data_IF_141344335695
#
_entry.id   IF_141344335695
#
_cell.length_a   1.000
_cell.length_b   1.000
_cell.length_c   1.000
_cell.angle_alpha   90.00
_cell.angle_beta   90.00
_cell.angle_gamma   90.00
#
_symmetry.space_group_name_H-M   'P 1'
#
loop_
_entity.id
_entity.type
_entity.pdbx_description
1 polymer ?
#
# COMPACT_ATOMS: atom_id res chain seq x y z
N UNK A 1 -6.23 -13.23 8.99
CA UNK A 1 -6.14 -11.49 9.39
C UNK A 1 -5.95 -10.70 8.77
N UNK A 2 -4.31 -11.09 10.09
CA UNK A 2 -3.50 -9.48 9.57
C UNK A 2 -2.43 -9.32 7.90
N UNK A 3 -3.03 -10.83 7.23
CA UNK A 3 -2.37 -10.32 5.71
C UNK A 3 -3.79 -9.17 4.74
N UNK A 4 -4.67 -9.16 5.43
CA UNK A 4 -5.97 -8.29 5.19
C UNK A 4 -5.56 -6.66 5.21
N UNK A 5 -4.98 -6.32 6.21
CA UNK A 5 -4.79 -4.85 6.10
C UNK A 5 -3.25 -4.69 4.90
N UNK A 6 -2.53 -5.64 4.92
CA UNK A 6 -1.48 -5.69 4.03
C UNK A 6 -1.40 -5.79 2.98
N UNK A 7 -2.64 -6.52 2.13
CA UNK A 7 -3.01 -6.50 0.98
C UNK A 7 -3.81 -5.29 0.33
N UNK A 8 -5.18 -4.86 1.36
CA UNK A 8 -5.85 -3.87 0.79
C UNK A 8 -5.79 -2.32 1.85
N UNK A 9 -4.71 -2.55 2.59
CA UNK A 9 -4.45 -1.00 3.17
C UNK A 9 -5.88 -0.85 3.98
N UNK A 10 -6.78 -1.31 4.62
CA UNK A 10 -7.62 -1.13 5.35
C UNK A 10 -7.41 -0.53 6.40
N UNK A 11 -8.16 0.20 7.01
CA UNK A 11 -8.50 1.16 8.15
C UNK A 11 -8.69 0.09 9.07
N UNK A 12 -8.39 -0.32 10.68
CA UNK A 12 -8.63 -0.95 11.58
C UNK A 12 -10.26 -1.33 11.75
N UNK A 13 -10.63 -0.27 11.47
CA UNK A 13 -12.56 -0.48 11.79
C UNK A 13 -13.09 -0.84 10.30
N UNK A 14 -12.49 -0.34 8.97
CA UNK A 14 -12.69 -1.51 7.77
C UNK A 14 -12.71 -2.91 8.04
N UNK A 15 -11.30 -3.29 8.95
CA UNK A 15 -11.30 -4.64 8.74
C UNK A 15 -11.85 -4.97 9.98
N UNK A 16 -12.46 -4.48 11.38
CA UNK A 16 -13.09 -5.15 12.10
C UNK A 16 -14.68 -4.71 11.57
N UNK A 17 -15.53 -4.67 10.49
CA UNK A 17 -17.07 -4.42 9.88
C UNK A 17 -16.40 -4.68 8.40
N UNK A 18 -16.02 -5.37 8.09
CA UNK A 18 -16.03 -6.39 6.96
C UNK A 18 -16.58 -7.40 7.33
N UNK A 19 -17.44 -7.18 6.26
CA UNK A 19 -18.28 -8.31 6.10
C UNK A 19 -18.54 -9.42 4.70
N UNK A 20 -18.40 -11.07 4.81
CA UNK A 20 -18.56 -11.74 3.71
C UNK A 20 -18.95 -11.09 2.49
N UNK A 21 -20.19 -10.79 1.88
CA UNK A 21 -20.80 -10.28 1.13
C UNK A 21 -19.84 -9.06 0.46
N UNK A 22 -18.85 -8.60 1.37
CA UNK A 22 -17.76 -7.25 0.68
C UNK A 22 -16.98 -7.95 -0.39
N UNK A 23 -16.50 -9.18 0.08
CA UNK A 23 -15.50 -10.21 -0.83
C UNK A 23 -15.96 -10.28 -2.06
N UNK A 24 -15.59 -10.05 -3.61
CA UNK A 24 -15.84 -10.55 -4.98
C UNK A 24 -14.50 -10.53 -5.39
N UNK A 25 -14.92 -12.41 -5.99
CA UNK A 25 -13.22 -12.92 -5.92
C UNK A 25 -13.73 -13.65 -7.12
N UNK A 26 -14.66 -13.49 -8.40
CA UNK A 26 -15.05 -13.94 -9.03
C UNK A 26 -14.36 -13.99 -10.66
N UNK A 27 -13.75 -12.64 -11.16
CA UNK A 27 -13.24 -12.48 -12.31
C UNK A 27 -11.89 -11.57 -12.25
N UNK A 28 -12.50 -10.54 -11.79
CA UNK A 28 -11.01 -9.76 -11.42
C UNK A 28 -11.18 -9.36 -9.88
N UNK A 29 -10.38 -9.94 -8.65
CA UNK A 29 -10.81 -10.27 -7.45
C UNK A 29 -10.64 -8.43 -6.66
N UNK A 30 -11.52 -7.93 -5.69
CA UNK A 30 -11.55 -6.80 -5.42
C UNK A 30 -12.16 -7.16 -4.00
N UNK A 31 -12.04 -6.17 -3.11
CA UNK A 31 -12.22 -6.09 -1.75
C UNK A 31 -13.19 -4.47 -2.02
N UNK A 32 -14.78 -4.78 -1.26
CA UNK A 32 -15.17 -3.57 -0.73
C UNK A 32 -15.35 -3.03 0.77
N UNK A 33 -14.52 -1.80 0.21
CA UNK A 33 -14.22 -1.47 1.83
C UNK A 33 -15.47 0.20 2.18
N UNK A 34 -15.61 -0.36 3.36
CA UNK A 34 -16.80 1.11 3.69
C UNK A 34 -15.67 2.03 4.76
N UNK A 35 -16.07 2.92 4.34
CA UNK A 35 -15.26 4.08 5.03
C UNK A 35 -15.93 4.70 6.01
N UNK A 36 -15.12 5.88 6.88
CA UNK A 36 -16.03 6.72 7.58
C UNK A 36 -17.21 7.57 6.58
N UNK A 37 -18.61 7.92 7.01
CA UNK A 37 -19.36 8.39 6.19
C UNK A 37 -19.99 8.09 5.26
N UNK A 38 -19.83 6.09 5.04
CA UNK A 38 -20.74 5.43 4.00
C UNK A 38 -20.13 5.58 2.92
N UNK A 39 -18.85 6.26 2.56
CA UNK A 39 -18.32 5.74 1.17
C UNK A 39 -17.43 4.58 1.49
N UNK A 40 -17.85 4.14 0.12
CA UNK A 40 -17.30 2.73 0.15
C UNK A 40 -16.35 2.98 -0.90
N UNK A 41 -15.30 1.73 -1.60
CA UNK A 41 -14.45 1.26 -2.49
C UNK A 41 -13.76 0.66 -2.49
N UNK A 42 -14.01 -0.19 -3.76
CA UNK A 42 -13.60 -1.66 -4.78
C UNK A 42 -11.89 -1.34 -4.79
N UNK A 43 -10.97 -2.22 -3.49
CA UNK A 43 -9.95 -2.74 -3.36
C UNK A 43 -9.23 -3.88 -4.16
N UNK A 44 -8.41 -3.89 -5.82
CA UNK A 44 -8.32 -4.85 -6.00
C UNK A 44 -7.23 -5.26 -5.13
N UNK A 45 -7.58 -7.00 -5.54
CA UNK A 45 -6.35 -7.81 -4.83
C UNK A 45 -5.41 -9.16 -5.57
N UNK A 46 -4.94 -9.58 -4.87
CA UNK A 46 -4.28 -10.57 -6.06
C UNK A 46 -4.95 -11.90 -5.64
N UNK A 47 -4.96 -12.36 -6.87
CA UNK A 47 -5.59 -13.94 -6.64
C UNK A 47 -4.99 -15.08 -5.58
N UNK A 48 -3.94 -14.64 -5.63
CA UNK A 48 -3.63 -15.65 -4.14
C UNK A 48 -3.86 -15.19 -2.92
N UNK A 49 -4.39 -14.32 -2.67
CA UNK A 49 -4.69 -13.33 -1.48
C UNK A 49 -6.31 -13.72 -1.42
N UNK A 50 -7.16 -13.77 -2.67
CA UNK A 50 -8.39 -14.14 -2.73
C UNK A 50 -8.64 -15.37 -2.25
N UNK A 51 -7.80 -16.59 -2.94
CA UNK A 51 -7.50 -17.86 -2.47
C UNK A 51 -7.35 -18.36 -1.02
N UNK A 52 -6.29 -17.28 -0.03
CA UNK A 52 -6.07 -17.65 1.22
C UNK A 52 -7.33 -17.00 2.23
N UNK A 53 -8.26 -15.95 1.46
CA UNK A 53 -9.45 -15.68 2.28
C UNK A 53 -10.62 -16.44 1.61
N UNK A 54 -10.31 -17.28 0.75
CA UNK A 54 -11.43 -18.51 0.71
C UNK A 54 -11.77 -19.38 1.23
N UNK A 55 -10.14 -20.01 1.59
CA UNK A 55 -9.74 -20.72 2.48
C UNK A 55 -10.27 -20.90 4.10
N UNK A 56 -9.98 -19.51 3.92
CA UNK A 56 -10.42 -18.73 5.28
C UNK A 56 -11.41 -18.78 5.58
N UNK A 57 -12.49 -18.37 5.06
CA UNK A 57 -13.83 -18.58 5.19
C UNK A 57 -14.43 -20.15 4.78
N UNK A 58 -13.62 -20.47 4.42
CA UNK A 58 -14.48 -22.12 4.29
C UNK A 58 -14.43 -23.10 5.48
N UNK A 59 -12.49 -22.66 6.31
CA UNK A 59 -12.38 -23.26 7.12
C UNK A 59 -13.31 -23.00 8.21
N UNK A 60 -14.22 -21.65 8.40
CA UNK A 60 -14.65 -21.16 9.50
C UNK A 60 -16.23 -21.17 9.07
N UNK A 61 -16.26 -21.83 8.14
CA UNK A 61 -18.14 -21.93 7.91
C UNK A 61 -18.41 -20.21 7.12
N UNK A 62 -17.74 -19.55 6.79
CA UNK A 62 -18.55 -18.62 6.46
C UNK A 62 -18.84 -18.35 5.33
N UNK A 63 -20.47 -18.16 4.96
CA UNK A 63 -21.16 -18.37 3.99
C UNK A 63 -21.42 -16.89 2.71
N UNK A 64 -20.88 -16.88 2.66
CA UNK A 64 -20.85 -15.29 1.40
C UNK A 64 -21.87 -14.02 1.73
N UNK A 65 -22.72 -13.95 3.23
CA UNK A 65 -23.85 -13.22 3.78
C UNK A 65 -23.05 -12.16 3.77
N UNK A 66 -24.11 -11.63 5.01
CA UNK A 66 -23.89 -10.30 5.67
C UNK A 66 -23.29 -10.61 7.18
N UNK A 67 -22.12 -11.33 6.96
CA UNK A 67 -21.57 -12.52 8.36
C UNK A 67 -20.37 -11.92 8.31
N UNK A 68 -20.15 -11.21 9.23
CA UNK A 68 -18.64 -10.54 9.87
C UNK A 68 -17.76 -11.40 9.38
N UNK A 69 -16.30 -11.23 8.49
CA UNK A 69 -15.62 -12.06 7.81
C UNK A 69 -14.71 -12.14 8.94
N UNK A 70 -13.95 -11.48 10.09
CA UNK A 70 -13.43 -11.93 11.10
C UNK A 70 -14.43 -11.64 12.62
N UNK A 71 -14.01 -12.88 12.76
CA UNK A 71 -14.99 -12.64 14.53
C UNK A 71 -13.66 -13.64 15.68
N UNK A 72 -14.24 -13.47 16.81
CA UNK A 72 -13.25 -13.32 17.88
C UNK A 72 -14.07 -14.50 18.27
N UNK A 73 -13.25 -15.40 19.45
CA UNK A 73 -13.74 -16.97 19.88
C UNK A 73 -15.67 -17.32 20.23
N UNK A 74 -16.25 -16.35 20.18
CA UNK A 74 -17.75 -16.08 20.31
C UNK A 74 -18.67 -16.14 19.41
N UNK A 75 -17.79 -15.98 18.24
CA UNK A 75 -18.70 -15.16 17.60
C UNK A 75 -19.32 -14.03 16.59
N UNK A 76 -18.92 -13.65 17.17
CA UNK A 76 -18.71 -11.62 17.43
C UNK A 76 -17.95 -11.18 16.39
N UNK A 77 -17.58 -10.08 15.98
CA UNK A 77 -17.50 -9.11 15.15
C UNK A 77 -15.52 -8.63 16.00
N UNK A 78 -14.52 -8.84 15.39
CA UNK A 78 -13.32 -8.38 15.61
C UNK A 78 -13.48 -6.99 16.07
N UNK A 79 -13.19 -6.53 17.31
CA UNK A 79 -12.39 -5.25 17.60
C UNK A 79 -11.42 -4.89 17.14
N UNK A 80 -11.18 -3.52 17.84
CA UNK A 80 -9.96 -2.85 17.36
C UNK A 80 -8.91 -3.42 18.32
N UNK A 81 -9.58 -3.52 19.55
CA UNK A 81 -8.95 -4.26 20.99
C UNK A 81 -8.21 -5.44 20.05
N UNK A 82 -8.86 -6.48 19.85
CA UNK A 82 -9.10 -7.88 19.45
C UNK A 82 -7.73 -7.97 18.32
N UNK A 83 -8.06 -7.08 17.63
CA UNK A 83 -6.69 -7.07 16.36
C UNK A 83 -5.59 -6.80 16.86
N UNK A 84 -5.47 -5.50 17.97
CA UNK A 84 -4.61 -5.33 18.32
C UNK A 84 -3.39 -6.48 19.22
N UNK A 85 -4.35 -6.83 19.84
CA UNK A 85 -4.37 -7.92 20.65
C UNK A 85 -3.37 -9.32 19.90
N UNK A 86 -4.06 -9.71 18.85
CA UNK A 86 -3.64 -10.43 17.99
C UNK A 86 -2.16 -10.40 16.99
N UNK A 87 -2.31 -9.26 17.13
CA UNK A 87 -1.00 -8.45 16.17
C UNK A 87 0.20 -8.70 16.82
N UNK A 88 -0.09 -7.57 18.08
CA UNK A 88 1.01 -7.81 19.28
C UNK A 88 1.54 -9.12 19.83
N UNK A 89 0.68 -10.01 19.88
CA UNK A 89 1.04 -11.97 19.75
C UNK A 89 1.79 -12.42 18.53
N UNK A 90 1.77 -12.03 17.54
CA UNK A 90 2.37 -12.14 16.34
C UNK A 90 3.46 -11.75 16.41
N UNK A 91 3.58 -10.36 16.68
CA UNK A 91 4.71 -9.35 16.40
C UNK A 91 5.89 -10.25 17.52
N UNK A 92 5.44 -10.01 19.19
CA UNK A 92 6.26 -10.91 19.65
C UNK A 92 6.58 -12.80 19.24
N UNK A 93 6.03 -13.46 18.85
CA UNK A 93 6.01 -14.34 18.37
C UNK A 93 7.67 -14.31 17.14
N UNK A 94 6.94 -13.33 16.09
CA UNK A 94 8.24 -12.85 14.70
C UNK A 94 9.42 -11.98 15.32
N UNK A 95 9.46 -11.60 16.97
CA UNK A 95 10.51 -11.11 17.29
C UNK A 95 11.92 -12.09 18.18
N UNK A 96 11.23 -13.30 18.17
CA UNK A 96 11.92 -13.88 18.71
C UNK A 96 13.29 -15.04 17.35
N UNK A 97 12.67 -14.56 16.11
CA UNK A 97 13.57 -15.02 14.82
C UNK A 97 13.88 -13.72 14.31
N UNK A 98 13.57 -12.63 14.32
CA UNK A 98 13.53 -11.20 13.97
C UNK A 98 13.54 -9.91 15.06
N UNK A 99 14.81 -9.69 15.77
CA UNK A 99 14.54 -8.54 17.02
C UNK A 99 14.50 -7.87 17.08
N UNK A 100 14.77 -7.24 15.24
CA UNK A 100 14.46 -5.58 15.39
C UNK A 100 12.79 -5.46 14.74
N UNK A 101 12.28 -6.43 14.95
CA UNK A 101 10.90 -6.21 14.92
C UNK A 101 10.37 -5.70 16.30
N UNK A 102 10.54 -6.20 17.34
CA UNK A 102 10.63 -5.78 18.54
C UNK A 102 10.77 -4.70 19.06
N UNK A 103 12.09 -3.87 18.46
CA UNK A 103 12.42 -2.68 18.91
C UNK A 103 11.09 -1.51 18.17
N UNK A 104 10.22 -1.98 17.40
CA UNK A 104 8.99 -1.12 16.47
C UNK A 104 7.86 -0.80 17.08
N UNK A 105 7.46 0.00 17.25
CA UNK A 105 5.46 0.16 17.50
C UNK A 105 4.85 -0.22 16.19
N UNK A 106 4.57 -1.21 15.92
CA UNK A 106 3.95 -1.56 15.37
C UNK A 106 2.39 -1.79 14.91
N UNK A 107 1.15 -1.27 13.99
CA UNK A 107 0.16 -1.10 14.62
C UNK A 107 -0.57 -1.70 12.92
N UNK A 108 -2.15 -1.62 13.15
CA UNK A 108 -2.73 -1.72 12.11
C UNK A 108 -2.66 -0.75 10.84
N UNK A 109 -2.00 0.57 11.39
CA UNK A 109 -1.93 2.13 10.61
C UNK A 109 -0.66 1.69 10.12
N UNK A 110 0.55 1.07 10.74
CA UNK A 110 1.89 1.34 10.47
C UNK A 110 1.88 -0.10 9.10
N UNK A 111 0.76 -1.01 9.21
CA UNK A 111 0.45 -1.89 7.76
C UNK A 111 0.41 -1.40 6.88
N UNK A 112 -0.92 -0.62 6.72
CA UNK A 112 -1.93 0.28 5.62
C UNK A 112 -0.41 0.93 5.40
N UNK A 113 0.24 1.82 5.89
CA UNK A 113 1.54 2.54 5.49
C UNK A 113 2.51 1.92 4.70
N UNK A 114 3.12 0.71 5.39
CA UNK A 114 3.70 -0.13 4.39
C UNK A 114 3.38 -0.06 3.34
N UNK A 115 2.04 -0.91 2.99
CA UNK A 115 1.34 -0.81 1.72
C UNK A 115 1.39 0.27 0.65
N UNK A 116 0.69 1.39 1.78
CA UNK A 116 0.93 2.30 0.62
C UNK A 116 2.35 2.64 -0.09
N UNK A 117 3.62 2.28 0.74
CA UNK A 117 5.10 2.68 0.39
C UNK A 117 5.48 1.67 -0.30
N UNK A 118 4.99 0.63 -0.17
CA UNK A 118 4.77 -0.65 -1.35
C UNK A 118 4.98 -0.35 -2.47
N UNK A 119 3.25 -0.07 -2.39
CA UNK A 119 2.89 0.42 -3.75
C UNK A 119 3.78 1.86 -4.37
N UNK A 120 3.95 2.93 -4.09
CA UNK A 120 4.72 3.50 -4.33
C UNK A 120 6.02 3.38 -4.98
N UNK A 121 6.67 2.55 -4.20
CA UNK A 121 8.10 2.05 -4.70
C UNK A 121 7.93 0.65 -5.54
N UNK A 122 6.84 0.04 -6.07
CA UNK A 122 6.66 -0.30 -7.40
C UNK A 122 5.68 0.36 -8.52
N UNK A 123 6.17 1.42 -8.48
CA UNK A 123 5.67 2.21 -9.37
C UNK A 123 4.38 2.73 -10.00
N UNK A 124 3.57 2.60 -9.19
CA UNK A 124 1.82 2.57 -8.30
C UNK A 124 1.48 4.38 -8.36
N UNK A 125 0.78 4.79 -9.75
CA UNK A 125 0.33 6.06 -9.45
C UNK A 125 -0.04 6.44 -8.62
N UNK A 126 -0.08 7.95 -7.85
CA UNK A 126 -0.20 8.57 -6.43
C UNK A 126 -2.00 8.22 -6.43
N UNK A 127 -2.49 8.42 -7.58
CA UNK A 127 -3.87 8.74 -7.78
C UNK A 127 -5.07 7.89 -7.10
N UNK A 128 -4.07 6.26 -8.01
CA UNK A 128 -4.43 5.19 -7.82
C UNK A 128 -4.24 4.71 -6.20
N UNK A 129 -2.97 4.48 -5.93
CA UNK A 129 -2.69 4.92 -4.04
C UNK A 129 -3.63 5.32 -3.17
N UNK A 130 -4.05 7.13 -3.71
CA UNK A 130 -5.05 7.52 -2.81
C UNK A 130 -6.39 7.09 -3.03
N UNK A 131 -6.69 6.58 -4.07
CA UNK A 131 -8.01 5.76 -4.28
C UNK A 131 -7.72 4.53 -3.39
N UNK A 132 -7.03 3.59 -3.07
CA UNK A 132 -6.96 2.64 -2.41
C UNK A 132 -6.80 2.95 -1.06
N UNK A 133 -6.29 3.94 -0.54
CA UNK A 133 -6.10 4.04 0.82
C UNK A 133 -7.40 5.09 1.24
N UNK A 134 -8.32 5.49 -0.14
CA UNK A 134 -9.96 6.36 0.39
C UNK A 134 -8.93 7.69 0.83
N UNK A 135 -8.18 8.21 0.58
CA UNK A 135 -8.11 9.58 1.12
C UNK A 135 -8.47 10.53 0.41
N UNK A 136 -9.42 11.64 0.90
CA UNK A 136 -10.25 12.37 0.31
C UNK A 136 -9.29 13.21 -0.65
N UNK A 137 -7.91 13.77 -0.39
CA UNK A 137 -7.13 14.59 -1.03
C UNK A 137 -5.93 13.94 -1.39
N UNK A 138 -5.31 14.07 -2.18
CA UNK A 138 -3.80 13.69 -2.95
C UNK A 138 -2.91 13.87 -1.53
N UNK A 139 -2.81 15.48 -1.13
CA UNK A 139 -2.36 15.92 -0.51
C UNK A 139 -1.75 14.90 0.70
N UNK A 140 -2.88 14.00 1.28
CA UNK A 140 -2.79 13.11 1.95
C UNK A 140 -1.45 12.21 1.68
N UNK A 141 -1.75 11.99 0.49
CA UNK A 141 -1.06 10.44 -0.09
C UNK A 141 0.54 10.95 -0.62
N UNK A 142 0.46 12.03 -1.16
CA UNK A 142 1.89 13.10 -1.04
C UNK A 142 2.97 13.00 -0.33
N UNK A 143 2.16 12.81 0.63
CA UNK A 143 3.84 12.38 2.24
C UNK A 143 4.69 11.53 2.08
N UNK A 144 3.76 10.66 1.50
CA UNK A 144 4.79 9.19 0.87
C UNK A 144 6.00 9.26 -0.23
N UNK A 145 5.13 9.89 -0.94
CA UNK A 145 5.92 10.61 -2.11
C UNK A 145 6.72 11.56 -1.75
N UNK A 146 6.94 12.33 -0.82
CA UNK A 146 8.12 13.22 0.16
C UNK A 146 9.19 12.61 0.97
N UNK A 147 8.55 11.50 1.82
CA UNK A 147 9.16 10.90 2.69
C UNK A 147 10.38 9.76 1.67
N UNK A 148 10.39 9.91 0.27
CA UNK A 148 11.26 8.81 -0.06
C UNK A 148 12.26 9.12 -1.40
N UNK A 149 13.44 10.11 -0.61
CA UNK A 149 14.12 10.86 -1.77
C UNK A 149 15.17 9.66 -2.59
N UNK A 150 15.27 8.49 -2.64
CA UNK A 150 15.72 7.37 -3.22
C UNK A 150 14.92 7.34 -4.72
N UNK A 151 13.27 6.70 -4.00
CA UNK A 151 12.65 6.37 -5.15
C UNK A 151 12.56 7.74 -6.42
N UNK A 152 12.68 9.18 -6.15
CA UNK A 152 12.45 10.54 -7.01
C UNK A 152 13.92 10.00 -7.53
N UNK A 153 14.86 9.82 -6.65
CA UNK A 153 16.51 9.43 -7.70
C UNK A 153 16.26 8.44 -8.51
N UNK A 154 15.55 7.23 -8.39
CA UNK A 154 15.63 6.34 -9.45
C UNK A 154 14.35 7.00 -10.88
N UNK A 155 13.63 7.18 -10.58
CA UNK A 155 12.88 8.02 -11.32
C UNK A 155 13.33 8.71 -11.94
N UNK A 156 14.27 9.84 -11.54
CA UNK A 156 15.23 10.77 -12.57
C UNK A 156 16.11 9.99 -13.76
N UNK A 157 16.62 8.78 -12.71
CA UNK A 157 17.62 8.02 -13.73
C UNK A 157 17.01 7.45 -14.92
N UNK A 158 15.81 6.83 -14.48
CA UNK A 158 14.96 5.94 -15.54
C UNK A 158 14.12 6.29 -16.97
N UNK A 159 13.84 8.29 -16.29
CA UNK A 159 13.36 8.63 -17.07
C UNK A 159 14.16 10.15 -17.64
N UNK A 160 15.37 10.08 -17.03
CA UNK A 160 16.46 11.21 -17.53
C UNK A 160 17.09 11.02 -19.05
N UNK A 161 16.89 11.82 -20.08
CA UNK A 161 17.42 11.10 -21.26
C UNK A 161 18.73 11.16 -21.24
N UNK A 162 19.77 10.03 -21.21
CA UNK A 162 20.99 9.67 -21.10
C UNK A 162 21.91 10.69 -21.95
N UNK A 163 22.37 11.85 -21.53
CA UNK A 163 22.97 13.21 -21.72
C UNK A 163 24.25 12.08 -21.99
N UNK A 164 24.69 11.57 -23.11
CA UNK A 164 25.99 11.24 -23.51
C UNK A 164 27.32 12.55 -23.64
N UNK A 165 27.82 12.45 -22.76
CA UNK A 165 28.91 13.14 -22.95
C UNK A 165 29.76 12.68 -23.84
N UNK A 166 29.65 12.00 -25.02
CA UNK A 166 30.06 11.43 -26.27
C UNK A 166 29.92 13.22 -27.15
N UNK A 167 31.49 13.39 -27.43
CA UNK A 167 32.13 14.53 -28.21
C UNK A 167 30.93 14.81 -29.26
N UNK A 168 29.91 15.47 -29.14
CA UNK A 168 28.91 15.74 -29.94
C UNK A 168 29.86 17.44 -31.16
N UNK A 169 30.65 17.70 -30.41
CA UNK A 169 30.97 19.36 -30.53
C UNK A 169 32.29 19.03 -30.67
N UNK A 170 33.20 19.87 -31.67
CA UNK A 170 34.86 19.69 -31.19
C UNK A 170 34.78 20.82 -30.44
N UNK A 171 36.03 20.76 -30.22
CA UNK A 171 36.69 21.93 -29.15
C UNK A 171 36.58 23.64 -29.75
N UNK A 172 36.36 23.38 -30.43
CA UNK A 172 35.54 24.96 -31.58
C UNK A 172 34.19 25.31 -31.32
N UNK A 173 34.02 24.32 -31.55
CA UNK A 173 32.14 24.66 -31.71
C UNK A 173 31.74 24.45 -30.29
N UNK A 174 32.36 23.93 -29.70
CA UNK A 174 32.21 24.26 -27.95
C UNK A 174 32.30 25.35 -27.45
N UNK A 175 33.37 26.25 -27.90
CA UNK A 175 33.38 27.14 -27.45
C UNK A 175 32.98 27.98 -28.13
N UNK A 176 32.37 28.10 -29.76
CA UNK A 176 31.69 29.42 -30.00
C UNK A 176 30.45 29.09 -29.34
N UNK A 177 29.60 28.32 -29.50
CA UNK A 177 28.76 27.92 -28.40
C UNK A 177 28.60 28.62 -26.91
N UNK A 178 30.00 28.43 -26.06
CA UNK A 178 29.57 29.18 -24.58
C UNK A 178 30.25 30.54 -24.85
N UNK A 179 30.53 30.85 -26.05
CA UNK A 179 30.73 32.66 -26.05
C UNK A 179 29.17 33.38 -27.12
N UNK A 180 28.60 32.23 -27.46
CA UNK A 180 26.96 32.95 -28.09
C UNK A 180 26.11 32.72 -26.65
N UNK A 181 26.31 31.96 -26.01
CA UNK A 181 25.57 32.04 -24.30
C UNK A 181 25.92 33.14 -24.02
N UNK A 182 27.15 33.12 -23.23
CA UNK A 182 27.63 34.41 -22.64
C UNK A 182 27.35 35.70 -23.26
N UNK A 183 27.36 35.64 -24.78
CA UNK A 183 26.79 37.32 -24.97
C UNK A 183 25.43 37.33 -25.34
N UNK A 184 24.36 36.33 -25.03
CA UNK A 184 22.77 36.13 -25.28
C UNK A 184 22.34 35.69 -23.63
N UNK A 185 23.10 35.53 -22.59
CA UNK A 185 22.16 35.40 -21.61
C UNK A 185 23.03 36.04 -20.74
#
# INVERSE_FOLDING_TARGET
MLAFPCETAARVDELCGCLSCQLRFESAPYVELHGKGGKARNVPVTESFAELVGDYAGAFGIGGGDEPLFTNRYGRPLTQKGVAYVLGKRLAAAAASMPSIGRKRITCHSMRHSRAMHLLEAGVNLIYIRDILGHASVTTTEIYAKTNPELKRKYLTEHSATYSTGEKYTPEERNDLVKWLKDNF
#
